data_IF_326076884260
#
_entry.id   IF_326076884260
#
_cell.length_a   1.000
_cell.length_b   1.000
_cell.length_c   1.000
_cell.angle_alpha   90.00
_cell.angle_beta   90.00
_cell.angle_gamma   90.00
#
_symmetry.space_group_name_H-M   'P 1'
#
loop_
_entity.id
_entity.type
_entity.pdbx_description
1 polymer ?
#
# COMPACT_ATOMS: atom_id res chain seq x y z
N UNK A 1 1.38 0.74 11.31
CA UNK A 1 1.65 -0.14 10.30
C UNK A 1 2.88 0.23 10.05
N UNK A 2 3.35 -1.43 9.81
CA UNK A 2 4.85 -2.10 9.68
C UNK A 2 5.71 -1.52 8.78
N UNK A 3 6.56 -1.15 8.93
CA UNK A 3 7.69 -0.58 7.69
C UNK A 3 8.12 -1.70 7.22
N UNK A 4 7.83 -2.26 6.01
CA UNK A 4 8.55 -3.19 4.99
C UNK A 4 10.26 -2.77 5.29
N UNK A 5 10.47 -3.78 6.85
CA UNK A 5 11.96 -3.47 7.14
C UNK A 5 12.59 -4.61 7.21
N UNK A 6 11.24 -5.91 7.36
CA UNK A 6 11.49 -7.05 7.75
C UNK A 6 11.70 -8.16 6.73
N UNK A 7 12.67 -8.60 6.10
CA UNK A 7 12.46 -9.60 4.96
C UNK A 7 12.19 -10.68 5.25
N UNK A 8 10.90 -11.05 5.08
CA UNK A 8 10.08 -12.50 5.43
C UNK A 8 10.32 -13.06 4.28
N UNK A 9 10.50 -14.50 4.68
CA UNK A 9 11.41 -15.36 4.11
C UNK A 9 10.82 -15.91 3.36
N UNK A 10 9.32 -15.99 3.05
CA UNK A 10 8.14 -16.40 2.49
C UNK A 10 8.14 -15.20 1.39
N UNK A 11 8.19 -13.85 1.22
CA UNK A 11 8.62 -13.35 0.36
C UNK A 11 10.20 -12.88 -0.28
N UNK A 12 11.00 -13.84 0.00
CA UNK A 12 12.06 -13.55 -0.95
C UNK A 12 12.66 -14.89 -1.74
N UNK A 13 13.14 -14.71 -2.81
CA UNK A 13 13.61 -15.70 -4.02
C UNK A 13 15.03 -15.31 -4.37
N UNK A 14 15.55 -15.70 -4.30
CA UNK A 14 17.44 -15.85 -5.10
C UNK A 14 17.02 -15.64 -6.59
N UNK A 15 17.32 -14.47 -6.98
CA UNK A 15 17.52 -14.01 -8.56
C UNK A 15 18.99 -14.73 -9.17
N UNK A 16 19.35 -15.22 -10.06
CA UNK A 16 20.25 -15.21 -11.11
C UNK A 16 20.87 -14.03 -11.90
N UNK A 17 20.13 -13.04 -11.97
CA UNK A 17 20.12 -11.62 -12.67
C UNK A 17 20.84 -10.44 -11.62
N UNK A 18 21.20 -9.57 -12.30
CA UNK A 18 21.81 -8.61 -11.52
C UNK A 18 20.65 -7.31 -11.69
N UNK A 19 20.06 -7.05 -10.42
CA UNK A 19 19.21 -5.98 -10.27
C UNK A 19 19.83 -4.70 -10.75
N UNK A 20 20.02 -3.96 -11.56
CA UNK A 20 21.01 -2.99 -12.00
C UNK A 20 19.51 -1.78 -12.51
N UNK A 21 18.28 -2.02 -12.46
CA UNK A 21 17.53 -1.00 -12.51
C UNK A 21 17.54 0.19 -11.93
N UNK A 22 17.79 1.37 -12.16
CA UNK A 22 17.90 2.74 -11.44
C UNK A 22 17.31 3.23 -12.10
N UNK A 23 15.36 4.55 -11.30
CA UNK A 23 15.08 5.07 -11.35
C UNK A 23 16.18 6.81 -11.25
N UNK A 24 16.27 7.21 -12.68
CA UNK A 24 17.14 8.97 -12.09
C UNK A 24 16.34 9.72 -11.33
N UNK A 25 14.90 10.05 -11.78
CA UNK A 25 14.29 11.12 -10.88
C UNK A 25 13.70 10.60 -9.25
N UNK A 26 14.49 9.06 -8.97
CA UNK A 26 14.10 8.41 -7.72
C UNK A 26 15.26 8.71 -7.18
N UNK A 27 16.52 8.62 -7.91
CA UNK A 27 17.51 8.81 -7.31
C UNK A 27 17.96 10.72 -6.78
N UNK A 28 17.28 10.85 -7.86
CA UNK A 28 17.37 12.54 -7.66
C UNK A 28 17.01 13.34 -6.45
N UNK A 29 15.67 12.80 -6.63
CA UNK A 29 15.28 12.85 -5.02
C UNK A 29 15.40 12.72 -3.92
N UNK A 30 16.14 11.39 -3.87
CA UNK A 30 17.22 11.38 -2.35
C UNK A 30 18.16 12.38 -2.11
N UNK A 31 19.01 12.62 -3.45
CA UNK A 31 19.77 13.23 -3.14
C UNK A 31 19.43 14.76 -2.82
N UNK A 32 18.22 15.36 -3.49
CA UNK A 32 17.76 16.67 -2.85
C UNK A 32 17.45 16.23 -1.83
N UNK A 33 16.57 15.50 -1.09
CA UNK A 33 16.45 15.25 0.29
C UNK A 33 17.32 15.50 1.09
N UNK A 34 18.67 14.74 0.89
CA UNK A 34 19.67 14.77 1.85
C UNK A 34 20.59 16.02 1.63
N UNK A 35 20.33 16.64 0.79
CA UNK A 35 20.83 18.04 0.24
C UNK A 35 20.00 19.15 1.00
N UNK A 36 18.65 19.00 1.24
CA UNK A 36 17.75 20.21 2.38
C UNK A 36 17.96 19.22 4.01
N UNK A 37 18.41 18.71 3.66
CA UNK A 37 18.42 17.95 5.36
C UNK A 37 19.73 18.21 5.88
N UNK A 38 20.95 18.19 5.07
CA UNK A 38 22.16 19.08 5.50
C UNK A 38 22.07 20.22 5.62
N UNK A 39 21.44 21.09 4.97
CA UNK A 39 21.01 22.51 5.15
C UNK A 39 20.30 22.69 6.49
N UNK A 40 19.61 22.22 6.56
CA UNK A 40 18.46 22.35 8.40
C UNK A 40 19.48 21.82 9.62
N UNK A 41 20.40 20.86 8.93
CA UNK A 41 21.90 20.33 10.30
C UNK A 41 22.48 21.37 10.39
N UNK A 42 23.00 22.22 9.47
CA UNK A 42 23.95 22.82 9.31
C UNK A 42 23.57 24.44 9.73
N UNK A 43 22.10 24.65 9.71
CA UNK A 43 21.99 26.21 9.79
C UNK A 43 21.79 26.11 11.80
N UNK A 44 22.80 26.68 12.17
CA UNK A 44 22.76 26.97 13.73
C UNK A 44 22.53 28.15 14.18
N UNK A 45 21.67 28.63 14.30
CA UNK A 45 20.97 30.36 15.21
C UNK A 45 21.00 30.03 16.93
N UNK A 46 22.04 30.89 17.08
CA UNK A 46 22.32 31.53 18.04
C UNK A 46 21.34 31.73 19.43
N UNK A 47 21.26 30.73 20.62
CA UNK A 47 19.78 31.51 21.23
C UNK A 47 18.61 30.97 20.93
N UNK A 48 18.51 29.66 19.62
CA UNK A 48 17.18 29.21 19.51
C UNK A 48 17.38 27.83 18.83
N UNK A 49 17.89 26.90 19.88
CA UNK A 49 18.00 25.42 19.97
C UNK A 49 16.70 24.83 19.41
N UNK A 50 15.88 25.65 20.55
CA UNK A 50 14.80 24.24 21.02
C UNK A 50 13.59 24.23 19.26
N UNK A 51 14.15 25.95 18.99
CA UNK A 51 13.33 25.73 17.49
C UNK A 51 13.84 25.02 16.33
N UNK A 52 15.41 25.13 17.00
CA UNK A 52 16.22 23.96 15.84
C UNK A 52 15.56 22.28 15.77
N UNK A 53 15.73 22.29 17.10
CA UNK A 53 15.49 21.08 17.66
C UNK A 53 13.88 20.28 16.74
N UNK A 54 12.75 21.35 16.69
CA UNK A 54 11.39 21.30 16.77
C UNK A 54 11.74 20.96 15.12
N UNK A 55 12.21 21.80 14.60
CA UNK A 55 12.20 21.92 12.97
C UNK A 55 13.06 20.99 12.50
N UNK A 56 14.03 20.66 12.67
CA UNK A 56 15.04 19.30 12.67
C UNK A 56 13.63 17.95 12.89
N UNK A 57 12.84 17.77 13.49
CA UNK A 57 11.80 17.04 13.97
C UNK A 57 11.29 16.88 12.44
N UNK A 58 10.73 17.95 12.69
CA UNK A 58 9.69 18.19 11.67
C UNK A 58 9.78 17.64 10.38
N UNK A 59 11.16 18.27 9.78
CA UNK A 59 12.26 18.03 8.85
C UNK A 59 12.12 15.71 7.77
N UNK A 60 12.93 15.71 9.66
CA UNK A 60 12.43 13.98 9.33
C UNK A 60 11.17 13.61 9.68
N UNK A 61 10.58 14.05 10.03
CA UNK A 61 9.18 13.16 9.81
C UNK A 61 8.42 13.36 8.24
N UNK A 62 9.21 14.97 7.90
CA UNK A 62 8.68 14.79 6.29
C UNK A 62 9.09 13.78 5.45
N UNK A 63 10.21 13.82 5.63
CA UNK A 63 11.14 12.90 4.94
C UNK A 63 10.72 11.46 4.97
N UNK A 64 10.69 11.35 5.88
CA UNK A 64 9.92 9.91 6.49
C UNK A 64 8.53 9.36 5.42
N UNK A 65 7.65 10.85 5.97
CA UNK A 65 6.70 10.56 4.91
C UNK A 65 6.70 10.61 3.36
N UNK A 66 7.55 11.19 2.88
CA UNK A 66 7.98 11.52 1.30
C UNK A 66 8.58 9.71 0.93
N UNK A 67 9.14 9.57 1.80
CA UNK A 67 9.86 7.92 1.28
C UNK A 67 8.95 7.40 1.30
N UNK A 68 8.05 7.15 2.50
CA UNK A 68 6.68 6.27 2.28
C UNK A 68 5.97 6.34 1.36
N UNK A 69 5.32 7.75 0.89
CA UNK A 69 4.58 7.87 -0.65
C UNK A 69 5.52 7.54 -1.78
N UNK A 70 6.70 7.80 -1.63
CA UNK A 70 7.44 6.53 -2.83
C UNK A 70 7.59 5.43 -3.00
N UNK A 71 7.58 4.65 -1.78
CA UNK A 71 7.54 3.33 -1.22
C UNK A 71 5.91 2.72 -1.62
N UNK A 72 5.10 3.44 -1.64
CA UNK A 72 3.67 3.46 -1.53
C UNK A 72 3.24 3.35 -3.32
N UNK A 73 3.54 4.25 -4.29
CA UNK A 73 3.51 4.81 -5.71
C UNK A 73 4.07 3.28 -6.27
N UNK A 74 5.41 2.99 -6.00
CA UNK A 74 6.35 1.78 -6.45
C UNK A 74 5.29 0.86 -5.83
N UNK A 75 4.86 0.64 -5.31
CA UNK A 75 4.15 -0.69 -4.85
C UNK A 75 2.94 -0.74 -5.70
N UNK A 76 2.34 0.43 -5.51
CA UNK A 76 1.05 0.51 -6.51
C UNK A 76 1.11 0.22 -8.01
N UNK A 77 2.29 1.05 -9.10
CA UNK A 77 2.50 0.58 -10.29
C UNK A 77 2.74 -1.07 -10.08
N UNK A 78 3.89 -1.75 -9.41
CA UNK A 78 4.11 -3.61 -9.55
C UNK A 78 2.90 -3.97 -9.19
N UNK A 79 1.98 -3.46 -8.61
CA UNK A 79 0.56 -4.23 -8.57
C UNK A 79 -0.27 -4.47 -9.61
N UNK A 80 -0.19 -2.75 -10.02
CA UNK A 80 -0.91 -2.28 -11.40
C UNK A 80 -0.29 -3.55 -12.86
N UNK A 81 0.74 -3.47 -12.91
CA UNK A 81 1.33 -4.16 -13.78
C UNK A 81 1.10 -5.67 -14.01
N UNK A 82 1.34 -6.07 -12.35
CA UNK A 82 1.18 -7.47 -12.19
C UNK A 82 -0.60 -7.70 -12.72
N UNK A 83 -1.44 -7.11 -12.01
CA UNK A 83 -3.29 -6.92 -12.25
C UNK A 83 -3.01 -7.04 -14.07
N UNK A 84 -2.29 -6.20 -15.12
CA UNK A 84 -2.45 -6.19 -16.03
C UNK A 84 -2.10 -7.54 -16.81
N UNK A 85 -1.33 -7.90 -16.36
CA UNK A 85 -0.12 -8.99 -16.95
C UNK A 85 -1.31 -10.23 -17.13
N UNK A 86 -2.12 -10.20 -15.25
CA UNK A 86 -2.80 -11.25 -15.41
C UNK A 86 -3.79 -11.19 -16.30
N UNK A 87 -4.69 -10.27 -16.25
CA UNK A 87 -5.78 -9.85 -17.01
C UNK A 87 -5.38 -10.08 -18.98
N UNK A 88 -4.52 -10.11 -19.12
CA UNK A 88 -3.69 -10.65 -20.84
C UNK A 88 -3.99 -11.96 -20.41
N UNK A 89 -3.34 -12.53 -19.46
CA UNK A 89 -2.80 -13.91 -19.50
C UNK A 89 -3.85 -14.64 -19.05
N UNK A 90 -5.31 -14.82 -18.45
CA UNK A 90 -6.01 -15.92 -18.17
C UNK A 90 -6.35 -17.01 -19.03
N UNK A 91 -6.40 -17.97 -18.89
CA UNK A 91 -7.13 -18.92 -19.56
C UNK A 91 -9.12 -18.41 -20.14
N UNK A 92 -8.82 -19.40 -20.99
CA UNK A 92 -10.72 -19.28 -20.87
C UNK A 92 -11.47 -20.37 -20.26
N UNK A 93 -10.06 -21.15 -19.84
CA UNK A 93 -11.06 -22.20 -18.80
C UNK A 93 -10.44 -22.04 -17.40
N UNK A 94 -9.68 -20.76 -17.45
CA UNK A 94 -9.69 -20.40 -15.77
C UNK A 94 -10.27 -19.14 -15.41
N UNK A 95 -10.42 -18.97 -14.29
CA UNK A 95 -11.22 -17.62 -13.50
C UNK A 95 -9.91 -17.02 -12.52
N UNK A 96 -9.75 -15.99 -12.54
CA UNK A 96 -8.94 -15.12 -11.59
C UNK A 96 -10.38 -14.59 -10.55
N UNK A 97 -10.63 -15.50 -9.31
CA UNK A 97 -10.72 -14.61 -8.31
C UNK A 97 -10.00 -13.84 -7.32
N UNK A 98 -10.73 -12.61 -7.43
CA UNK A 98 -10.10 -11.63 -6.37
C UNK A 98 -10.98 -11.76 -5.36
N UNK A 99 -10.47 -11.68 -4.00
CA UNK A 99 -11.40 -11.86 -2.55
C UNK A 99 -10.78 -10.35 -1.68
N UNK A 100 -11.96 -9.67 -1.06
CA UNK A 100 -11.64 -8.47 -0.09
C UNK A 100 -12.49 -8.26 1.02
N UNK A 101 -11.72 -8.28 2.41
CA UNK A 101 -12.88 -7.76 3.41
C UNK A 101 -13.19 -6.36 2.80
N UNK A 102 -14.52 -5.81 2.84
CA UNK A 102 -14.87 -4.36 2.49
C UNK A 102 -14.73 -3.95 3.85
N UNK A 103 -14.82 -2.91 3.92
CA UNK A 103 -15.05 -1.54 5.06
C UNK A 103 -16.55 -2.01 5.76
N UNK A 104 -16.23 -2.70 7.37
CA UNK A 104 -17.64 -2.75 7.99
C UNK A 104 -18.79 -1.82 7.10
N UNK A 105 -19.19 -2.39 6.92
CA UNK A 105 -21.05 -1.71 6.47
C UNK A 105 -21.71 -1.00 7.70
N UNK A 106 -22.02 -0.02 7.62
CA UNK A 106 -22.66 0.82 9.00
C UNK A 106 -24.24 1.15 8.47
N UNK A 107 -25.28 0.72 9.09
CA UNK A 107 -26.81 0.99 8.49
C UNK A 107 -27.24 1.90 9.06
N UNK A 108 -26.45 3.20 9.21
CA UNK A 108 -26.82 4.46 9.70
C UNK A 108 -26.10 5.42 9.22
N UNK A 109 -27.02 6.44 9.21
CA UNK A 109 -26.49 8.05 8.31
C UNK A 109 -25.76 9.02 9.24
N UNK A 110 -24.80 8.17 10.42
CA UNK A 110 -24.02 9.02 11.42
C UNK A 110 -22.93 9.01 11.05
N UNK A 111 -22.50 10.52 10.60
CA UNK A 111 -20.61 10.55 9.90
C UNK A 111 -20.02 10.35 11.55
N UNK A 112 -19.30 9.03 11.54
CA UNK A 112 -18.19 8.78 12.13
C UNK A 112 -16.96 9.37 11.70
N UNK A 113 -16.17 10.36 12.59
CA UNK A 113 -15.02 10.72 11.82
C UNK A 113 -14.01 10.07 11.26
N UNK A 114 -13.48 10.06 10.57
CA UNK A 114 -12.66 8.70 9.51
C UNK A 114 -11.41 8.43 10.20
N UNK A 115 -10.91 9.16 11.48
CA UNK A 115 -10.19 8.81 12.84
C UNK A 115 -10.39 7.33 13.31
N UNK A 116 -11.53 7.34 13.83
CA UNK A 116 -12.06 6.67 14.65
C UNK A 116 -12.84 4.73 13.96
N UNK A 117 -12.42 4.45 12.35
CA UNK A 117 -12.85 3.65 12.00
C UNK A 117 -12.59 2.09 12.46
N UNK A 118 -11.10 2.28 13.06
CA UNK A 118 -10.23 1.08 13.23
C UNK A 118 -11.02 0.33 14.65
N UNK A 119 -11.51 -0.87 14.20
CA UNK A 119 -11.96 -1.60 15.56
C UNK A 119 -13.55 -1.48 15.76
N UNK A 120 -14.44 -0.74 14.70
CA UNK A 120 -15.99 -0.57 15.12
C UNK A 120 -17.06 -1.09 15.04
N UNK A 121 -18.03 -1.35 15.33
CA UNK A 121 -19.29 -1.83 15.17
C UNK A 121 -19.96 -1.52 13.69
N UNK A 122 -20.29 -2.78 13.19
CA UNK A 122 -20.50 -2.78 11.68
C UNK A 122 -20.79 -4.10 11.29
N UNK A 123 -21.59 -4.38 10.33
CA UNK A 123 -21.89 -5.71 9.76
C UNK A 123 -19.95 -6.02 8.51
N UNK A 124 -19.69 -7.03 9.46
CA UNK A 124 -18.49 -7.57 8.31
C UNK A 124 -19.17 -7.92 6.53
N UNK A 125 -18.32 -7.44 5.75
CA UNK A 125 -18.66 -7.95 4.36
C UNK A 125 -17.65 -8.64 3.83
N UNK A 126 -17.59 -9.15 2.51
CA UNK A 126 -16.40 -9.94 1.88
C UNK A 126 -16.91 -9.79 0.22
N UNK A 127 -16.19 -9.12 -0.71
CA UNK A 127 -16.72 -8.99 -2.18
C UNK A 127 -15.23 -10.00 -3.09
N UNK A 128 -16.42 -10.91 -3.55
CA UNK A 128 -15.42 -11.50 -4.53
C UNK A 128 -16.12 -11.45 -5.40
N UNK A 129 -14.76 -11.52 -6.50
CA UNK A 129 -14.76 -10.92 -7.94
C UNK A 129 -13.95 -11.70 -8.69
N UNK A 130 -14.86 -12.78 -9.26
CA UNK A 130 -14.65 -13.37 -10.78
C UNK A 130 -14.50 -13.33 -11.65
N UNK A 131 -13.14 -13.09 -12.24
CA UNK A 131 -12.90 -12.83 -13.98
C UNK A 131 -12.78 -13.68 -14.88
N UNK A 132 -13.27 -13.82 -15.78
CA UNK A 132 -12.78 -15.06 -16.71
C UNK A 132 -13.12 -14.56 -17.88
N UNK A 133 -12.07 -15.02 -19.62
CA UNK A 133 -11.97 -14.59 -20.61
C UNK A 133 -13.65 -15.44 -21.34
N UNK A 134 -13.57 -14.82 -21.98
CA UNK A 134 -15.17 -15.34 -22.85
C UNK A 134 -14.45 -15.47 -23.97
N UNK A 135 -15.14 -16.06 -24.97
CA UNK A 135 -15.11 -16.19 -26.22
C UNK A 135 -14.33 -15.59 -26.97
N UNK A 136 -15.08 -14.11 -27.09
CA UNK A 136 -14.72 -13.14 -27.66
C UNK A 136 -13.32 -11.99 -27.47
N UNK A 137 -12.92 -12.93 -26.38
CA UNK A 137 -11.30 -12.69 -25.82
C UNK A 137 -11.34 -11.17 -24.92
N UNK A 138 -12.84 -10.93 -25.01
CA UNK A 138 -12.76 -10.09 -23.82
C UNK A 138 -13.27 -10.28 -22.30
N UNK A 139 -12.63 -9.42 -21.04
CA UNK A 139 -12.84 -10.05 -19.88
C UNK A 139 -13.77 -10.04 -19.55
N UNK A 140 -14.82 -10.66 -19.05
CA UNK A 140 -16.35 -10.93 -18.10
C UNK A 140 -15.88 -10.51 -16.10
N UNK A 141 -16.67 -10.34 -15.87
CA UNK A 141 -16.48 -10.32 -14.21
C UNK A 141 -17.93 -10.95 -13.77
N UNK A 142 -17.95 -11.03 -12.79
CA UNK A 142 -18.89 -11.65 -11.75
C UNK A 142 -18.73 -11.58 -9.82
N UNK A 143 -19.52 -10.58 -10.03
CA UNK A 143 -19.33 -10.34 -8.23
C UNK A 143 -20.41 -10.78 -7.61
N UNK A 144 -19.63 -10.81 -6.34
CA UNK A 144 -20.28 -11.46 -5.16
C UNK A 144 -20.37 -10.41 -3.71
N UNK A 145 -21.37 -10.67 -2.77
CA UNK A 145 -21.25 -9.83 -2.08
C UNK A 145 -21.58 -10.99 -0.69
N UNK A 146 -20.94 -10.93 0.12
CA UNK A 146 -21.28 -12.03 1.52
C UNK A 146 -21.13 -11.03 2.78
N UNK A 147 -22.36 -10.95 3.16
CA UNK A 147 -23.30 -10.71 4.19
C UNK A 147 -22.85 -11.34 5.32
N UNK A 148 -21.68 -11.53 6.67
CA UNK A 148 -21.53 -12.09 8.18
C UNK A 148 -22.44 -11.60 8.96
N UNK A 149 -23.11 -13.04 9.51
CA UNK A 149 -24.18 -12.54 10.80
C UNK A 149 -23.24 -12.33 11.76
N UNK A 150 -21.99 -12.90 12.15
CA UNK A 150 -20.83 -12.89 13.05
C UNK A 150 -19.53 -12.12 12.80
N UNK A 151 -18.83 -11.58 14.20
CA UNK A 151 -17.90 -10.81 13.83
C UNK A 151 -16.57 -11.76 13.47
N UNK A 152 -15.98 -10.94 12.07
CA UNK A 152 -14.98 -12.23 12.29
C UNK A 152 -13.75 -11.34 12.40
N UNK A 153 -12.92 -11.91 12.47
CA UNK A 153 -11.19 -11.34 13.11
C UNK A 153 -10.77 -12.65 11.64
N UNK A 154 -10.01 -11.40 11.59
CA UNK A 154 -9.06 -11.66 10.51
C UNK A 154 -7.92 -12.49 11.33
N UNK A 155 -7.95 -13.87 11.46
CA UNK A 155 -6.70 -14.47 11.56
C UNK A 155 -5.34 -14.27 10.84
N UNK A 156 -4.77 -13.99 10.86
CA UNK A 156 -3.41 -13.92 9.94
C UNK A 156 -3.03 -15.64 9.82
N UNK A 157 -3.74 -16.32 9.16
CA UNK A 157 -3.24 -17.57 8.88
C UNK A 157 -2.38 -17.32 7.83
N UNK A 158 -1.00 -16.98 7.63
CA UNK A 158 -0.11 -17.06 6.32
C UNK A 158 0.37 -18.33 6.01
N UNK A 159 -0.39 -18.21 4.73
CA UNK A 159 -0.48 -19.12 4.04
C UNK A 159 1.09 -19.22 3.03
#
# INVERSE_FOLDING_TARGET
MPSVTEKDEAFTEQCSHNHQMVCESCEQLKETIAALQKIFVTSSVDGKEDEMNDLNFRVQQATKSIFSLKKHIIRCKNQDLAKTHLFETIPTDEVLLVCDWAMKFLPRKFREDQCDWFGKRGIPWHISIAFCRKDDGSIGSLGFVHLFATQISQVRTFI
#
